data_IF_148307348710
#
_entry.id   IF_148307348710
#
_cell.length_a   1.000
_cell.length_b   1.000
_cell.length_c   1.000
_cell.angle_alpha   90.00
_cell.angle_beta   90.00
_cell.angle_gamma   90.00
#
_symmetry.space_group_name_H-M   'P 1'
#
loop_
_entity.id
_entity.type
_entity.pdbx_description
1 polymer ?
#
# COMPACT_ATOMS: atom_id res chain seq x y z
N UNK A 1 0.26 -25.68 -10.96
CA UNK A 1 1.08 -24.93 -10.40
C UNK A 1 0.17 -23.29 -11.32
N UNK A 2 -0.69 -22.60 -10.47
CA UNK A 2 -1.05 -21.06 -10.98
C UNK A 2 0.20 -20.65 -10.63
N UNK A 3 0.74 -19.82 -11.25
CA UNK A 3 2.25 -18.42 -11.17
C UNK A 3 0.92 -17.23 -10.66
N UNK A 4 1.37 -16.91 -9.75
CA UNK A 4 0.46 -15.82 -8.60
C UNK A 4 1.82 -14.36 -8.34
N UNK A 5 1.12 -13.52 -8.25
CA UNK A 5 1.66 -12.25 -8.39
C UNK A 5 1.06 -11.62 -7.48
N UNK A 6 2.15 -11.63 -6.26
CA UNK A 6 1.58 -10.29 -4.75
C UNK A 6 2.39 -9.16 -4.96
N UNK A 7 1.22 -8.08 -4.61
CA UNK A 7 1.53 -6.99 -4.73
C UNK A 7 1.37 -6.41 -3.52
N UNK A 8 1.87 -5.97 -2.82
CA UNK A 8 1.85 -5.04 -1.56
C UNK A 8 2.40 -3.62 -1.93
N UNK A 9 1.02 -3.21 -1.25
CA UNK A 9 0.96 -1.44 -1.42
C UNK A 9 1.38 -0.99 -0.11
N UNK A 10 1.79 0.20 0.01
CA UNK A 10 2.35 0.34 1.60
C UNK A 10 2.31 2.41 1.36
N UNK A 11 1.99 2.98 2.23
CA UNK A 11 1.57 4.39 1.78
C UNK A 11 1.31 5.27 3.47
N UNK A 12 1.62 5.92 3.83
CA UNK A 12 1.28 6.83 5.19
C UNK A 12 0.10 7.38 4.68
N UNK A 13 -0.99 7.72 3.88
CA UNK A 13 -2.28 7.98 3.72
C UNK A 13 -3.08 7.02 3.41
N UNK A 14 -4.30 6.56 3.75
CA UNK A 14 -5.37 5.56 3.41
C UNK A 14 -6.02 5.72 2.12
N UNK A 15 -5.97 7.21 1.76
CA UNK A 15 -6.81 7.90 0.89
C UNK A 15 -5.99 7.27 -0.51
N UNK A 16 -5.01 7.81 -0.45
CA UNK A 16 -3.91 7.30 -1.65
C UNK A 16 -3.61 5.38 -2.16
N UNK A 17 -3.56 5.24 -0.69
CA UNK A 17 -3.81 3.26 -1.05
C UNK A 17 -4.61 3.17 -1.93
N UNK A 18 -5.96 3.26 -1.24
CA UNK A 18 -7.25 2.73 -1.54
C UNK A 18 -7.37 2.83 -3.17
N UNK A 19 -7.68 4.41 -3.27
CA UNK A 19 -7.51 4.99 -4.85
C UNK A 19 -6.50 4.25 -5.70
N UNK A 20 -5.00 3.96 -5.56
CA UNK A 20 -4.19 2.90 -6.21
C UNK A 20 -4.55 1.85 -6.08
N UNK A 21 -4.91 0.95 -5.37
CA UNK A 21 -5.78 -0.49 -5.25
C UNK A 21 -6.57 -0.64 -6.20
N UNK A 22 -7.68 0.70 -6.17
CA UNK A 22 -8.58 0.61 -7.01
C UNK A 22 -8.15 0.62 -8.22
N UNK A 23 -7.74 1.48 -8.44
CA UNK A 23 -6.48 1.64 -10.27
C UNK A 23 -6.10 0.24 -10.51
N UNK A 24 -4.95 0.17 -9.52
CA UNK A 24 -4.32 -1.50 -10.41
C UNK A 24 -5.85 -2.17 -10.25
N UNK A 25 -6.73 -2.74 -9.78
CA UNK A 25 -7.63 -3.65 -9.95
C UNK A 25 -8.79 -3.60 -10.60
N UNK A 26 -9.12 -2.29 -11.72
CA UNK A 26 -9.63 -2.04 -12.38
C UNK A 26 -8.87 -2.67 -13.99
N UNK A 27 -7.60 -1.91 -13.95
CA UNK A 27 -6.76 -2.32 -15.03
C UNK A 27 -6.44 -3.71 -15.54
N UNK A 28 -6.70 -4.49 -13.99
CA UNK A 28 -6.04 -6.17 -13.82
C UNK A 28 -7.46 -6.77 -14.51
N UNK A 29 -8.47 -6.08 -14.36
CA UNK A 29 -9.79 -6.80 -14.36
C UNK A 29 -10.28 -6.59 -15.89
N UNK A 30 -9.63 -5.34 -16.57
CA UNK A 30 -10.07 -5.19 -18.01
C UNK A 30 -9.05 -6.02 -18.52
N UNK A 31 -8.20 -6.53 -18.17
CA UNK A 31 -6.79 -7.73 -19.18
C UNK A 31 -7.30 -8.80 -18.78
N UNK A 32 -8.42 -9.09 -18.44
CA UNK A 32 -9.30 -10.55 -18.06
C UNK A 32 -8.56 -11.49 -16.86
N UNK A 33 -7.71 -10.72 -16.18
CA UNK A 33 -7.18 -11.46 -15.56
C UNK A 33 -8.09 -11.89 -13.73
N UNK A 34 -7.64 -12.85 -13.08
CA UNK A 34 -8.82 -12.55 -12.08
C UNK A 34 -7.41 -12.04 -10.34
N UNK A 35 -8.32 -11.20 -9.96
CA UNK A 35 -7.48 -10.78 -8.84
C UNK A 35 -8.36 -10.73 -7.54
N UNK A 36 -7.52 -11.52 -6.50
CA UNK A 36 -8.42 -11.14 -5.56
C UNK A 36 -7.98 -10.02 -4.50
N UNK A 37 -9.18 -9.38 -4.60
CA UNK A 37 -9.23 -7.79 -4.25
C UNK A 37 -8.72 -7.84 -3.22
N UNK A 38 -8.42 -5.96 -2.96
CA UNK A 38 -7.45 -5.50 -2.51
C UNK A 38 -7.67 -5.85 -0.48
N UNK A 39 -6.75 -6.99 0.34
CA UNK A 39 -6.90 -7.06 1.27
C UNK A 39 -6.35 -6.10 2.13
N UNK A 40 -7.03 -5.78 2.72
CA UNK A 40 -6.51 -4.77 3.72
C UNK A 40 -5.53 -5.11 4.82
N UNK A 41 -4.58 -4.98 4.90
CA UNK A 41 -3.60 -5.97 6.04
C UNK A 41 -3.43 -4.64 7.80
N UNK A 42 -3.92 -5.00 8.65
CA UNK A 42 -3.24 -4.30 9.74
C UNK A 42 -2.23 -2.86 9.34
N UNK A 43 -3.09 -2.27 9.55
CA UNK A 43 -1.85 -0.31 10.15
C UNK A 43 -1.07 -0.63 10.40
N UNK A 44 -0.01 -0.89 10.47
CA UNK A 44 1.55 -0.17 11.54
C UNK A 44 1.03 1.01 12.14
N UNK A 45 1.04 1.44 13.61
CA UNK A 45 1.01 1.99 14.33
C UNK A 45 2.19 2.52 15.13
N UNK A 46 2.92 3.60 14.84
CA UNK A 46 3.99 3.82 15.76
C UNK A 46 3.83 5.28 16.56
N UNK A 47 3.66 5.18 17.76
CA UNK A 47 3.50 6.31 18.35
C UNK A 47 4.45 7.07 19.06
N UNK A 48 5.18 7.84 19.33
CA UNK A 48 6.40 8.69 19.94
C UNK A 48 5.81 10.05 20.44
N UNK A 49 6.34 10.01 21.88
CA UNK A 49 5.97 11.05 22.80
C UNK A 49 7.47 11.79 22.73
N UNK A 50 7.68 13.21 22.73
CA UNK A 50 8.42 14.10 22.34
C UNK A 50 8.57 14.89 23.58
N UNK A 51 9.56 15.77 24.60
CA UNK A 51 8.95 16.62 24.68
C UNK A 51 9.00 17.69 24.40
N UNK A 52 8.10 19.03 24.33
CA UNK A 52 7.91 20.48 24.33
C UNK A 52 8.38 20.93 24.28
N UNK A 53 9.19 21.17 26.07
CA UNK A 53 10.09 21.92 26.13
C UNK A 53 11.71 22.15 25.93
N UNK A 54 12.56 22.35 25.92
CA UNK A 54 13.94 22.54 25.94
C UNK A 54 14.54 21.95 27.21
N UNK A 55 14.05 22.58 27.95
CA UNK A 55 14.61 22.33 29.43
C UNK A 55 13.32 22.22 30.50
N UNK A 56 13.65 21.57 31.56
CA UNK A 56 13.13 21.23 33.02
C UNK A 56 11.46 20.43 33.04
N UNK A 57 10.63 21.42 31.86
CA UNK A 57 9.09 21.17 32.18
C UNK A 57 8.59 19.11 31.19
N UNK A 58 9.26 18.20 32.26
CA UNK A 58 9.09 16.54 32.10
C UNK A 58 7.17 16.44 31.94
N UNK A 59 6.32 17.11 32.44
CA UNK A 59 5.04 17.17 32.36
C UNK A 59 4.76 17.44 30.90
N UNK A 60 5.12 18.25 30.01
CA UNK A 60 4.11 18.79 28.57
C UNK A 60 5.60 17.81 28.07
N UNK A 61 4.47 16.78 27.64
CA UNK A 61 5.21 15.85 26.25
C UNK A 61 3.80 15.94 24.78
N UNK A 62 4.91 15.98 23.92
CA UNK A 62 3.74 16.13 22.92
C UNK A 62 3.76 14.03 22.71
N UNK A 63 2.52 13.82 21.73
CA UNK A 63 2.07 12.49 20.85
C UNK A 63 2.17 12.94 19.58
N UNK A 64 3.15 11.74 18.84
CA UNK A 64 2.98 11.86 17.17
C UNK A 64 2.98 10.52 16.76
N UNK A 65 2.13 10.35 16.11
CA UNK A 65 2.07 8.97 15.84
C UNK A 65 2.34 9.16 13.89
N UNK A 66 3.05 8.11 13.27
CA UNK A 66 3.10 7.57 12.64
C UNK A 66 2.72 5.77 11.86
N UNK A 67 1.48 6.46 10.67
CA UNK A 67 0.34 5.12 10.59
C UNK A 67 0.75 4.85 9.41
N UNK A 68 1.03 3.31 9.35
CA UNK A 68 1.55 3.10 7.56
C UNK A 68 0.62 1.99 7.13
N UNK A 69 0.02 2.01 6.08
CA UNK A 69 -1.00 1.31 5.59
C UNK A 69 -0.68 0.30 4.90
N UNK A 70 -1.96 -0.93 4.99
CA UNK A 70 -0.67 -1.72 3.86
C UNK A 70 -2.05 -2.39 3.20
N UNK A 71 -1.86 -2.47 1.96
CA UNK A 71 -3.06 -3.45 1.02
C UNK A 71 -2.30 -4.61 0.38
N UNK A 72 -2.80 -5.56 0.30
CA UNK A 72 -2.27 -6.98 -0.54
C UNK A 72 -2.96 -7.15 -1.94
N UNK A 73 -2.80 -7.52 -2.84
CA UNK A 73 -3.64 -7.54 -4.29
C UNK A 73 -2.81 -8.55 -4.42
N UNK A 74 -3.69 -10.00 -4.68
CA UNK A 74 -2.86 -11.34 -5.43
C UNK A 74 -3.58 -11.62 -6.73
N UNK A 75 -2.88 -11.29 -8.01
CA UNK A 75 -3.17 -11.48 -9.09
C UNK A 75 -2.61 -12.98 -9.37
N UNK A 76 -4.03 -13.76 -10.07
CA UNK A 76 -3.98 -15.51 -10.48
C UNK A 76 -3.96 -14.64 -11.93
N UNK A 77 -3.28 -14.89 -12.80
CA UNK A 77 -2.68 -15.13 -14.03
C UNK A 77 -1.12 -15.47 -14.79
N UNK A 78 -1.18 -15.90 -15.99
CA UNK A 78 0.32 -15.78 -16.66
C UNK A 78 0.40 -15.10 -17.92
N UNK A 79 -0.55 -13.93 -17.98
CA UNK A 79 -0.70 -13.16 -19.77
C UNK A 79 0.39 -12.23 -19.51
N UNK A 80 1.37 -12.41 -20.40
CA UNK A 80 2.44 -11.33 -20.29
C UNK A 80 1.57 -9.90 -20.33
N UNK A 81 0.67 -9.64 -21.07
CA UNK A 81 0.18 -8.27 -21.43
C UNK A 81 -0.58 -8.14 -20.07
N UNK A 82 -0.63 -8.61 -18.82
CA UNK A 82 -1.29 -8.26 -17.63
C UNK A 82 0.28 -7.72 -16.88
N UNK A 83 1.10 -8.03 -17.14
CA UNK A 83 2.44 -7.67 -16.17
C UNK A 83 2.65 -6.34 -17.07
N UNK A 84 2.91 -6.11 -18.48
CA UNK A 84 2.73 -4.82 -19.09
C UNK A 84 2.15 -3.93 -18.85
N UNK A 85 0.74 -4.06 -18.73
CA UNK A 85 -0.35 -3.72 -17.90
C UNK A 85 0.27 -2.61 -16.68
N UNK A 86 1.09 -3.73 -15.89
CA UNK A 86 1.11 -3.37 -14.27
C UNK A 86 2.14 -2.16 -14.32
N UNK A 87 3.10 -2.74 -15.35
CA UNK A 87 4.33 -2.08 -15.18
C UNK A 87 4.06 -0.46 -16.24
N UNK A 88 2.87 -0.41 -16.85
CA UNK A 88 2.77 1.17 -17.42
C UNK A 88 1.96 1.97 -16.39
N UNK A 89 1.58 1.32 -15.54
CA UNK A 89 0.51 2.18 -14.44
C UNK A 89 1.07 3.03 -13.83
N UNK A 90 0.95 4.89 -14.13
CA UNK A 90 0.99 5.64 -13.36
C UNK A 90 0.56 5.55 -11.68
N UNK A 91 1.32 5.05 -10.90
CA UNK A 91 0.80 5.21 -9.58
C UNK A 91 1.39 6.46 -8.87
N UNK A 92 0.46 7.09 -8.13
CA UNK A 92 0.41 8.57 -7.27
C UNK A 92 1.62 8.55 -6.63
N UNK A 93 2.84 9.57 -6.47
CA UNK A 93 3.97 9.88 -5.64
C UNK A 93 3.05 9.19 -4.44
N UNK A 94 3.64 8.67 -3.60
CA UNK A 94 3.34 8.31 -1.75
C UNK A 94 3.26 7.34 -1.81
N UNK A 95 2.40 6.19 -2.85
CA UNK A 95 2.46 4.74 -2.74
C UNK A 95 3.85 4.23 -2.75
N UNK A 96 4.10 3.17 -1.84
CA UNK A 96 5.21 1.99 -2.20
C UNK A 96 4.70 0.86 -2.45
N UNK A 97 5.40 0.46 -3.42
CA UNK A 97 4.77 -0.64 -4.56
C UNK A 97 5.87 -1.97 -4.07
N UNK A 98 5.63 -3.10 -3.78
CA UNK A 98 6.17 -4.28 -3.19
C UNK A 98 5.74 -5.28 -4.47
N UNK A 99 6.43 -5.73 -5.45
CA UNK A 99 6.41 -7.02 -6.38
C UNK A 99 7.02 -8.54 -6.23
N UNK A 100 6.15 -9.28 -5.72
CA UNK A 100 6.88 -10.52 -5.45
C UNK A 100 5.87 -11.64 -6.85
N UNK A 101 6.87 -11.97 -7.45
CA UNK A 101 6.08 -13.10 -8.59
C UNK A 101 6.55 -14.82 -7.85
#
# INVERSE_FOLDING_TARGET
MSQRIRIKLQSYDHNLVDKSAEKIVKTVRSTGAVVTGPIPLPTHKRIFTVLRSPHVNKKSREQFQLCTHKRLLDIYTSSSRTVDALSKLDLPSGVEVEIKA
#
